data_IF_416719554920
#
_entry.id   IF_416719554920
#
_cell.length_a   1.000
_cell.length_b   1.000
_cell.length_c   1.000
_cell.angle_alpha   90.00
_cell.angle_beta   90.00
_cell.angle_gamma   90.00
#
_symmetry.space_group_name_H-M   'P 1'
#
loop_
_entity.id
_entity.type
_entity.pdbx_description
1 polymer ?
#
# COMPACT_ATOMS: atom_id res chain seq x y z
N UNK A 1 -19.02 8.74 13.93
CA UNK A 1 -18.28 8.84 12.73
C UNK A 1 -16.55 9.18 13.16
N UNK A 2 -16.18 10.65 13.48
CA UNK A 2 -14.59 10.57 13.99
C UNK A 2 -13.94 9.37 14.30
N UNK A 3 -13.77 8.36 15.36
CA UNK A 3 -13.47 7.17 15.49
C UNK A 3 -13.56 6.26 14.28
N UNK A 4 -14.32 6.39 13.35
CA UNK A 4 -14.02 5.65 12.13
C UNK A 4 -13.22 6.20 11.37
N UNK A 5 -12.88 7.59 10.58
CA UNK A 5 -12.08 8.32 9.95
C UNK A 5 -10.74 8.01 10.76
N UNK A 6 -10.86 8.19 12.35
CA UNK A 6 -9.55 8.30 12.72
C UNK A 6 -9.02 6.84 12.68
N UNK A 7 -9.72 5.79 12.62
CA UNK A 7 -8.96 4.34 11.93
C UNK A 7 -9.02 3.88 10.45
N UNK A 8 -9.59 4.44 9.95
CA UNK A 8 -9.47 4.57 8.22
C UNK A 8 -8.16 5.40 7.79
N UNK A 9 -7.45 6.23 8.42
CA UNK A 9 -6.43 7.09 8.66
C UNK A 9 -4.91 6.95 8.57
N UNK A 10 -5.30 6.02 10.37
CA UNK A 10 -4.37 4.95 10.70
C UNK A 10 -3.90 4.20 9.81
N UNK A 11 -4.93 3.55 9.78
CA UNK A 11 -4.81 2.18 8.24
C UNK A 11 -4.14 2.75 7.01
N UNK A 12 -4.79 3.73 6.64
CA UNK A 12 -4.01 4.57 5.20
C UNK A 12 -3.02 5.11 5.69
N UNK A 13 -2.38 5.53 6.64
CA UNK A 13 -0.98 5.64 6.93
C UNK A 13 -0.25 4.72 6.95
N UNK A 14 -0.85 3.49 7.52
CA UNK A 14 0.00 2.44 7.64
C UNK A 14 0.02 1.79 5.96
N UNK A 15 -0.56 1.93 4.97
CA UNK A 15 -0.29 1.51 3.55
C UNK A 15 0.84 2.57 3.11
N UNK A 16 0.62 3.89 3.86
CA UNK A 16 2.00 5.38 3.34
C UNK A 16 3.20 4.87 3.53
N UNK A 17 3.41 3.97 4.14
CA UNK A 17 5.01 3.51 4.47
C UNK A 17 4.64 1.80 3.60
N UNK A 18 3.89 0.91 3.60
CA UNK A 18 3.90 -0.74 3.31
C UNK A 18 4.12 -0.60 2.03
N UNK A 19 3.25 0.19 1.51
CA UNK A 19 3.35 0.14 -0.26
C UNK A 19 4.73 0.08 -0.96
N UNK A 20 5.04 1.86 -0.59
CA UNK A 20 6.67 2.02 -1.09
C UNK A 20 7.61 1.14 -0.82
N UNK A 21 7.75 0.47 0.68
CA UNK A 21 8.69 -0.29 1.04
C UNK A 21 8.67 -2.07 0.00
N UNK A 22 7.19 -2.48 0.14
CA UNK A 22 7.32 -3.79 -0.50
C UNK A 22 7.58 -3.26 -1.92
N UNK A 23 6.81 -2.15 -2.70
CA UNK A 23 7.45 -1.81 -4.11
C UNK A 23 8.98 -1.49 -4.28
N UNK A 24 9.67 -0.82 -3.48
CA UNK A 24 11.14 -0.68 -3.55
C UNK A 24 11.68 -2.02 -3.53
N UNK A 25 11.50 -2.49 -2.58
CA UNK A 25 12.22 -4.38 -2.37
C UNK A 25 11.59 -5.37 -3.76
N UNK A 26 10.32 -5.19 -4.06
CA UNK A 26 10.19 -5.97 -5.18
C UNK A 26 10.79 -5.40 -6.13
N UNK A 27 11.05 -4.14 -6.50
CA UNK A 27 11.38 -3.87 -7.93
C UNK A 27 13.03 -4.06 -7.81
N UNK A 28 14.01 -3.90 -6.58
CA UNK A 28 14.95 -4.30 -6.51
C UNK A 28 15.42 -5.45 -6.72
N UNK A 29 14.56 -6.71 -6.12
CA UNK A 29 14.73 -7.95 -6.02
C UNK A 29 14.45 -8.50 -7.71
N UNK A 30 13.64 -8.06 -8.06
CA UNK A 30 12.94 -8.28 -9.82
C UNK A 30 14.72 -7.74 -10.47
N UNK A 31 15.02 -6.69 -10.22
CA UNK A 31 15.98 -6.12 -11.06
C UNK A 31 17.43 -7.13 -10.60
N UNK A 32 17.56 -7.39 -10.13
CA UNK A 32 18.66 -8.83 -9.34
C UNK A 32 18.04 -9.94 -9.78
N UNK A 33 17.09 -9.97 -9.77
CA UNK A 33 16.35 -11.65 -10.48
C UNK A 33 16.67 -11.61 -11.87
N UNK A 34 16.29 -10.69 -12.17
CA UNK A 34 15.65 -10.68 -13.57
C UNK A 34 16.98 -10.08 -15.23
N UNK A 35 17.93 -8.43 -14.00
CA UNK A 35 18.38 -8.25 -15.12
C UNK A 35 20.17 -8.26 -14.40
N UNK A 36 21.06 -8.90 -15.19
CA UNK A 36 22.35 -9.89 -14.98
C UNK A 36 23.29 -8.11 -14.93
N UNK A 37 22.93 -7.21 -15.20
CA UNK A 37 23.65 -5.67 -15.16
C UNK A 37 23.60 -5.07 -13.86
N UNK A 38 22.70 -5.49 -13.06
CA UNK A 38 22.25 -4.91 -11.48
C UNK A 38 23.08 -5.47 -10.66
N UNK A 39 24.55 -4.89 -10.17
CA UNK A 39 25.63 -5.47 -9.26
C UNK A 39 27.09 -5.55 -10.04
N UNK A 40 26.95 -5.17 -11.26
CA UNK A 40 28.01 -4.97 -11.48
C UNK A 40 29.04 -3.69 -12.02
N UNK A 41 30.14 -3.67 -12.15
CA UNK A 41 31.66 -3.18 -12.03
C UNK A 41 30.91 -1.76 -13.22
N UNK A 42 30.20 -0.57 -12.82
CA UNK A 42 29.81 0.19 -13.85
C UNK A 42 28.07 0.40 -14.12
N UNK A 43 27.78 -0.36 -13.35
CA UNK A 43 26.15 0.38 -12.71
C UNK A 43 26.39 1.46 -11.58
N UNK A 44 26.55 2.61 -12.01
CA UNK A 44 26.22 3.72 -11.36
C UNK A 44 24.92 3.87 -10.16
N UNK A 45 24.60 2.88 -9.11
CA UNK A 45 23.49 2.72 -8.30
C UNK A 45 22.10 3.06 -9.85
N UNK A 46 22.19 2.84 -10.85
CA UNK A 46 20.78 2.78 -11.96
C UNK A 46 19.44 1.74 -11.51
N UNK A 47 20.07 0.63 -11.40
CA UNK A 47 18.83 -0.49 -10.44
C UNK A 47 18.50 0.03 -9.19
N UNK A 48 19.15 1.03 -7.94
CA UNK A 48 18.97 1.50 -6.91
C UNK A 48 17.94 3.07 -7.15
N UNK A 49 18.63 3.47 -8.09
CA UNK A 49 17.64 4.75 -8.20
C UNK A 49 16.97 4.22 -8.32
N UNK A 50 16.67 3.58 -9.47
CA UNK A 50 15.08 3.28 -10.43
C UNK A 50 14.24 2.24 -9.50
N UNK A 51 14.60 1.75 -8.15
CA UNK A 51 13.93 1.24 -6.98
C UNK A 51 13.52 2.28 -6.10
N UNK A 52 14.43 3.09 -6.25
CA UNK A 52 14.08 4.24 -5.24
C UNK A 52 13.06 5.03 -5.37
N UNK A 53 13.12 5.53 -6.91
CA UNK A 53 11.97 6.41 -7.86
C UNK A 53 10.88 6.08 -7.59
N UNK A 54 10.79 4.28 -8.05
CA UNK A 54 9.34 3.80 -8.43
C UNK A 54 8.77 3.58 -6.88
N UNK A 55 9.41 3.39 -6.00
CA UNK A 55 9.23 3.70 -4.37
C UNK A 55 7.89 4.86 -4.12
N UNK A 56 9.35 5.68 -4.35
CA UNK A 56 8.39 7.51 -4.22
C UNK A 56 7.38 7.49 -5.15
N UNK A 57 7.09 7.36 -6.56
CA UNK A 57 6.43 7.23 -6.98
C UNK A 57 4.86 6.17 -6.37
N UNK A 58 5.23 5.06 -5.86
CA UNK A 58 4.20 3.97 -5.71
C UNK A 58 3.50 5.19 -4.13
N UNK A 59 3.99 6.16 -3.77
CA UNK A 59 3.59 6.40 -2.25
C UNK A 59 2.12 7.11 -2.36
N UNK A 60 1.88 7.89 -3.03
CA UNK A 60 0.55 8.71 -3.54
C UNK A 60 -0.47 7.63 -4.15
N UNK A 61 -0.51 6.91 -4.94
CA UNK A 61 -1.49 5.53 -5.65
C UNK A 61 -1.35 4.54 -4.19
N UNK A 62 -0.11 3.93 -3.60
CA UNK A 62 -0.34 3.37 -2.08
C UNK A 62 -1.26 3.57 -1.04
N UNK A 63 -0.78 5.15 -0.74
CA UNK A 63 -2.14 5.63 -0.05
C UNK A 63 -3.59 5.80 -0.25
N UNK A 64 -3.73 5.97 -1.35
CA UNK A 64 -5.42 6.42 -1.81
C UNK A 64 -5.84 4.99 -1.69
N UNK A 65 -4.96 3.83 -2.11
CA UNK A 65 -5.71 2.21 -2.06
C UNK A 65 -5.69 2.20 -0.92
N UNK A 66 -4.92 2.10 0.19
CA UNK A 66 -5.11 1.69 1.61
C UNK A 66 -6.35 2.79 2.32
N UNK A 67 -6.31 3.93 2.07
CA UNK A 67 -7.68 4.97 2.36
C UNK A 67 -8.71 5.00 1.86
N UNK A 68 -8.86 4.44 0.72
CA UNK A 68 -10.07 4.26 0.27
C UNK A 68 -10.66 2.57 0.34
N UNK A 69 -9.47 1.93 0.44
CA UNK A 69 -9.94 0.57 0.36
C UNK A 69 -10.48 0.52 2.24
N UNK A 70 -9.77 1.30 3.12
CA UNK A 70 -10.60 1.24 4.73
C UNK A 70 -11.71 1.73 4.83
N UNK A 71 -11.73 2.91 4.35
CA UNK A 71 -12.90 3.63 3.81
C UNK A 71 -14.35 2.92 3.75
N UNK A 72 -14.54 1.87 2.31
CA UNK A 72 -15.17 0.93 2.06
C UNK A 72 -15.31 -0.05 3.03
N UNK A 73 -14.57 -0.75 3.54
CA UNK A 73 -14.60 -1.27 4.80
C UNK A 73 -15.25 -1.01 6.04
N UNK A 74 -14.74 0.27 6.58
CA UNK A 74 -15.59 0.58 7.38
C UNK A 74 -16.77 1.39 7.42
N UNK A 75 -17.21 1.56 5.96
CA UNK A 75 -18.89 2.00 5.46
C UNK A 75 -19.37 0.78 5.54
N UNK A 76 -18.72 -0.19 4.82
CA UNK A 76 -19.75 -2.08 4.99
C UNK A 76 -19.77 -2.48 6.48
N UNK A 77 -19.03 -2.45 7.59
CA UNK A 77 -19.12 -2.39 8.72
C UNK A 77 -20.13 -1.86 9.15
N UNK A 78 -20.50 -0.45 9.46
CA UNK A 78 -21.44 0.53 9.99
C UNK A 78 -23.11 0.01 9.32
N UNK A 79 -22.88 -0.21 7.88
CA UNK A 79 -23.87 -0.82 7.23
C UNK A 79 -24.67 -1.93 7.69
N UNK A 80 -23.64 -3.05 8.69
CA UNK A 80 -24.00 -4.33 8.91
C UNK A 80 -24.59 -4.11 10.69
N UNK A 81 -24.08 -3.25 11.23
CA UNK A 81 -24.57 -3.02 12.46
C UNK A 81 -25.72 -2.32 12.25
N UNK A 82 -26.08 -1.08 11.73
CA UNK A 82 -27.34 -1.06 10.88
C UNK A 82 -28.66 -2.01 11.09
N UNK A 83 -27.92 -2.69 10.44
CA UNK A 83 -28.82 -4.15 10.04
C UNK A 83 -29.58 -4.66 10.97
N UNK A 84 -30.97 -4.66 12.01
CA UNK A 84 -31.10 -5.63 13.16
C UNK A 84 -31.01 -6.69 12.89
N UNK A 85 -30.72 -7.43 13.99
CA UNK A 85 -30.91 -9.43 14.06
C UNK A 85 -32.13 -9.77 13.21
N UNK A 86 -31.52 -10.65 12.30
CA UNK A 86 -32.50 -11.03 11.53
C UNK A 86 -33.15 -12.09 12.02
N UNK A 87 -34.48 -11.67 12.77
CA UNK A 87 -35.38 -13.31 13.48
C UNK A 87 -35.44 -13.95 12.77
N UNK A 88 -35.18 -15.22 12.83
CA UNK A 88 -34.87 -16.65 12.13
C UNK A 88 -36.83 -16.96 11.85
N UNK A 89 -37.46 -17.18 10.92
CA UNK A 89 -38.93 -17.45 11.13
C UNK A 89 -38.65 -18.76 11.17
#
# INVERSE_FOLDING_TARGET
MFRIIAKAALLGVAGLVAVPVVVFFGVLILGYAFDPRCGTPGDSGGCEMGAATSAIASVIPGFMLFFFVSLLLSLRRKKREEQPPQEPS
#
